data_IF_736779645390
#
_entry.id   IF_736779645390
#
_cell.length_a   1.000
_cell.length_b   1.000
_cell.length_c   1.000
_cell.angle_alpha   90.00
_cell.angle_beta   90.00
_cell.angle_gamma   90.00
#
_symmetry.space_group_name_H-M   'P 1'
#
loop_
_entity.id
_entity.type
_entity.pdbx_description
1 polymer ?
#
# COMPACT_ATOMS: atom_id res chain seq x y z
N UNK A 1 -30.84 -19.42 9.35
CA UNK A 1 -31.47 -18.04 10.36
C UNK A 1 -30.58 -17.07 9.73
N UNK A 2 -31.06 -16.26 8.78
CA UNK A 2 -30.06 -15.32 7.88
C UNK A 2 -30.58 -13.75 8.74
N UNK A 3 -29.96 -13.44 9.65
CA UNK A 3 -30.28 -11.93 10.67
C UNK A 3 -28.91 -10.92 9.98
N UNK A 4 -29.87 -9.78 9.36
CA UNK A 4 -29.01 -8.74 9.33
C UNK A 4 -29.26 -8.16 10.79
N UNK A 5 -27.60 -8.36 11.56
CA UNK A 5 -27.19 -7.83 12.72
C UNK A 5 -25.92 -6.93 11.92
N UNK A 6 -25.63 -5.95 12.18
CA UNK A 6 -24.25 -5.17 11.94
C UNK A 6 -23.01 -5.55 12.56
N UNK A 7 -23.01 -6.67 12.81
CA UNK A 7 -22.15 -7.92 13.28
C UNK A 7 -20.48 -7.85 12.54
N UNK A 8 -19.66 -7.12 12.59
CA UNK A 8 -18.32 -7.13 12.39
C UNK A 8 -17.74 -8.56 12.31
N UNK A 9 -16.74 -9.09 11.56
CA UNK A 9 -16.25 -10.06 11.90
C UNK A 9 -15.79 -11.00 13.02
N UNK A 10 -16.23 -9.97 14.06
CA UNK A 10 -16.23 -10.30 15.55
C UNK A 10 -16.95 -10.71 16.07
N UNK A 11 -18.20 -10.15 15.56
CA UNK A 11 -20.09 -11.33 16.23
C UNK A 11 -19.62 -12.26 15.13
N UNK A 12 -19.33 -12.49 14.34
CA UNK A 12 -19.69 -14.05 14.03
C UNK A 12 -18.78 -14.82 14.63
N UNK A 13 -17.46 -14.33 14.58
CA UNK A 13 -16.38 -15.11 15.70
C UNK A 13 -17.17 -15.51 17.01
N UNK A 14 -17.50 -14.63 17.64
CA UNK A 14 -18.46 -14.70 18.74
C UNK A 14 -19.71 -15.85 18.53
N UNK A 15 -20.54 -16.07 17.73
CA UNK A 15 -21.44 -17.21 17.65
C UNK A 15 -20.50 -18.77 17.19
N UNK A 16 -19.43 -18.24 16.83
CA UNK A 16 -19.31 -19.96 16.21
C UNK A 16 -17.66 -20.05 17.48
N UNK A 17 -17.00 -19.32 17.76
CA UNK A 17 -16.48 -19.70 18.80
C UNK A 17 -16.77 -19.22 20.41
N UNK A 18 -17.72 -18.71 20.59
CA UNK A 18 -18.07 -17.41 21.94
C UNK A 18 -17.74 -16.81 22.12
N UNK A 19 -18.09 -16.25 23.59
CA UNK A 19 -17.48 -14.69 23.88
C UNK A 19 -16.18 -15.10 24.26
N UNK A 20 -15.68 -15.34 24.64
CA UNK A 20 -13.72 -15.59 23.97
C UNK A 20 -13.30 -15.40 22.88
N UNK A 21 -14.41 -16.11 21.56
CA UNK A 21 -13.91 -16.11 20.66
C UNK A 21 -13.92 -14.77 20.19
N UNK A 22 -14.99 -14.33 20.06
CA UNK A 22 -15.05 -12.49 19.88
C UNK A 22 -14.26 -11.99 20.86
N UNK A 23 -14.26 -11.81 21.75
CA UNK A 23 -13.06 -11.19 22.45
C UNK A 23 -11.62 -11.26 21.52
N UNK A 24 -11.30 -12.05 21.45
CA UNK A 24 -9.78 -12.00 20.59
C UNK A 24 -9.83 -11.76 19.45
N UNK A 25 -10.85 -12.10 18.77
CA UNK A 25 -10.80 -11.26 17.28
C UNK A 25 -11.00 -9.90 17.26
N UNK A 26 -11.70 -9.37 18.31
CA UNK A 26 -11.69 -7.65 18.09
C UNK A 26 -10.17 -7.41 18.80
N UNK A 27 -9.46 -8.00 19.62
CA UNK A 27 -8.23 -7.29 19.71
C UNK A 27 -7.24 -7.44 18.62
N UNK A 28 -7.54 -8.61 18.31
CA UNK A 28 -6.13 -9.00 17.12
C UNK A 28 -6.81 -7.49 15.82
N UNK A 29 -8.31 -7.82 15.50
CA UNK A 29 -8.23 -6.56 14.54
C UNK A 29 -7.86 -5.28 15.08
N UNK A 30 -8.58 -4.81 16.68
CA UNK A 30 -7.62 -3.11 17.09
C UNK A 30 -6.22 -3.22 16.71
N UNK A 31 -5.21 -4.70 17.34
CA UNK A 31 -3.71 -4.26 16.70
C UNK A 31 -3.20 -4.47 15.52
N UNK A 32 -4.24 -5.21 14.64
CA UNK A 32 -3.85 -4.98 13.21
C UNK A 32 -4.12 -3.41 12.72
N UNK A 33 -5.01 -2.53 12.83
CA UNK A 33 -5.58 -1.48 12.65
C UNK A 33 -3.90 -0.85 13.39
N UNK A 34 -3.79 -0.74 14.48
CA UNK A 34 -2.93 -0.23 15.50
C UNK A 34 -1.72 -0.32 14.50
N UNK A 35 -1.00 -1.34 14.38
CA UNK A 35 0.09 -1.26 13.73
C UNK A 35 0.01 -0.71 11.98
N UNK A 36 -0.94 -1.00 11.10
CA UNK A 36 -0.95 -0.08 10.11
C UNK A 36 -1.09 1.32 10.45
N UNK A 37 -1.66 1.79 10.93
CA UNK A 37 -1.77 3.08 11.50
C UNK A 37 0.09 3.42 11.54
N UNK A 38 0.70 2.74 12.45
CA UNK A 38 1.87 3.49 12.82
C UNK A 38 3.01 3.09 11.66
N UNK A 39 2.75 2.14 10.91
CA UNK A 39 3.53 1.79 9.60
C UNK A 39 3.26 2.89 8.68
N UNK A 40 2.02 3.61 8.69
CA UNK A 40 1.80 5.08 7.93
C UNK A 40 2.32 5.77 8.09
N UNK A 41 2.45 6.26 9.64
CA UNK A 41 3.00 7.17 10.40
C UNK A 41 4.46 7.24 9.46
N UNK A 42 5.19 6.35 10.19
CA UNK A 42 6.57 5.87 9.97
C UNK A 42 6.92 6.49 8.05
N UNK A 43 5.51 5.87 7.57
CA UNK A 43 6.14 6.29 6.22
C UNK A 43 5.89 7.90 5.45
N UNK A 44 5.17 8.35 6.39
CA UNK A 44 4.97 9.98 6.72
C UNK A 44 6.34 10.04 6.88
N UNK A 45 6.89 9.93 8.24
CA UNK A 45 8.02 10.41 8.75
C UNK A 45 9.26 10.05 7.82
N UNK A 46 9.21 9.40 6.51
CA UNK A 46 10.17 8.76 5.87
C UNK A 46 10.42 9.82 4.46
N UNK A 47 9.22 9.96 3.83
CA UNK A 47 8.76 10.85 2.96
C UNK A 47 9.71 12.35 3.18
N UNK A 48 8.53 13.01 4.93
CA UNK A 48 9.52 14.31 5.36
C UNK A 48 10.97 14.51 5.39
N UNK A 49 11.31 13.19 5.67
CA UNK A 49 12.98 13.40 5.88
C UNK A 49 13.77 13.42 4.78
N UNK A 50 13.48 12.47 3.58
CA UNK A 50 13.84 12.92 2.20
C UNK A 50 13.91 14.38 1.66
N UNK A 51 12.33 15.23 1.89
CA UNK A 51 12.70 16.49 1.66
C UNK A 51 13.43 17.10 2.70
N UNK A 52 13.40 17.11 3.88
CA UNK A 52 14.22 17.89 5.14
C UNK A 52 15.21 16.64 5.52
N UNK A 53 16.24 16.30 5.04
CA UNK A 53 17.05 15.20 5.81
C UNK A 53 17.45 15.69 7.07
N UNK A 54 17.46 16.88 7.58
CA UNK A 54 18.11 17.05 8.99
C UNK A 54 16.80 16.76 10.27
N UNK A 55 15.41 16.68 9.74
CA UNK A 55 14.37 16.64 10.83
C UNK A 55 14.59 14.73 11.17
N UNK A 56 14.60 14.32 12.07
CA UNK A 56 14.28 13.07 12.73
C UNK A 56 12.74 12.38 11.95
N UNK A 57 12.70 11.31 11.47
CA UNK A 57 11.48 10.35 11.40
C UNK A 57 10.46 10.50 12.44
N UNK A 58 11.13 10.27 13.50
CA UNK A 58 9.99 10.00 14.92
C UNK A 58 9.46 11.67 14.78
N UNK A 59 10.73 12.30 15.16
CA UNK A 59 9.95 13.88 15.37
C UNK A 59 8.30 14.36 14.31
N UNK A 60 8.72 14.33 12.99
CA UNK A 60 8.02 14.36 11.80
C UNK A 60 6.78 13.25 12.00
N UNK A 61 6.61 11.82 12.54
CA UNK A 61 5.48 11.09 12.65
C UNK A 61 4.68 11.73 13.49
N UNK A 62 5.33 12.03 14.87
CA UNK A 62 4.70 12.42 15.67
C UNK A 62 3.78 13.51 15.44
N UNK A 63 4.24 14.30 14.62
CA UNK A 63 3.76 16.25 14.32
C UNK A 63 2.82 15.69 13.11
N UNK A 64 2.74 14.56 12.32
CA UNK A 64 1.68 14.37 11.56
C UNK A 64 0.75 13.55 12.16
N UNK A 65 0.76 12.89 13.43
CA UNK A 65 -0.28 12.20 13.94
C UNK A 65 -1.23 13.47 14.89
N UNK A 66 -0.63 14.32 15.47
CA UNK A 66 -0.29 15.32 16.11
C UNK A 66 -2.00 16.29 15.07
N UNK A 67 -1.02 16.52 13.75
CA UNK A 67 -2.30 17.27 12.92
C UNK A 67 -3.26 16.54 12.06
N UNK A 68 -3.64 15.24 11.80
CA UNK A 68 -4.42 14.59 11.94
C UNK A 68 -5.38 14.25 13.04
N UNK A 69 -4.94 13.83 14.14
CA UNK A 69 -5.93 13.92 15.61
C UNK A 69 -6.72 15.56 15.76
N UNK A 70 -6.03 16.40 15.20
CA UNK A 70 -6.40 17.83 15.40
C UNK A 70 -7.35 18.12 14.53
N UNK A 71 -6.98 17.78 13.14
CA UNK A 71 -8.06 18.20 12.36
C UNK A 71 -9.10 17.30 12.21
N UNK A 72 -9.21 16.11 13.23
CA UNK A 72 -10.36 15.15 13.00
C UNK A 72 -11.28 15.28 14.07
N UNK A 73 -10.70 15.76 15.42
CA UNK A 73 -11.32 16.53 16.51
C UNK A 73 -12.26 18.24 15.86
N UNK A 74 -11.80 18.91 15.08
CA UNK A 74 -12.22 20.20 14.40
C UNK A 74 -13.45 20.03 13.62
N UNK A 75 -13.21 19.06 12.41
CA UNK A 75 -14.48 18.77 11.32
C UNK A 75 -14.51 17.49 11.16
N UNK A 76 -15.26 16.75 11.15
CA UNK A 76 -15.14 15.18 10.67
C UNK A 76 -15.54 15.68 9.49
N UNK A 77 -16.38 16.61 8.89
CA UNK A 77 -16.78 16.89 7.69
C UNK A 77 -15.71 17.41 6.41
N UNK A 78 -15.06 17.55 6.95
CA UNK A 78 -13.77 18.49 6.31
C UNK A 78 -13.31 17.24 6.11
N UNK A 79 -12.72 16.41 7.04
CA UNK A 79 -11.60 15.21 6.55
C UNK A 79 -12.05 14.08 5.53
N UNK A 80 -13.58 14.26 5.71
CA UNK A 80 -14.31 13.26 4.77
C UNK A 80 -14.60 14.13 3.24
N UNK A 81 -14.68 15.54 2.93
CA UNK A 81 -14.08 16.12 2.01
C UNK A 81 -12.82 15.95 1.40
N UNK A 82 -11.74 16.55 2.17
CA UNK A 82 -10.21 16.16 2.19
C UNK A 82 -10.29 14.89 1.60
N UNK A 83 -10.73 13.23 2.08
CA UNK A 83 -10.26 12.04 1.46
C UNK A 83 -11.05 12.08 0.54
N UNK A 84 -12.47 12.37 -0.42
CA UNK A 84 -12.75 11.97 -1.18
C UNK A 84 -11.66 12.94 -2.67
N UNK A 85 -11.27 14.32 -1.98
CA UNK A 85 -10.20 14.95 -3.30
C UNK A 85 -9.25 13.79 -3.14
N UNK A 86 -8.33 13.40 -2.19
CA UNK A 86 -7.11 12.54 -2.32
C UNK A 86 -7.76 11.15 -2.73
N UNK A 87 -8.48 10.41 -2.70
CA UNK A 87 -9.08 9.28 -3.35
C UNK A 87 -9.53 9.77 -5.01
N UNK A 88 -9.70 10.60 -5.35
CA UNK A 88 -9.71 10.78 -6.88
C UNK A 88 -8.41 11.14 -7.48
N UNK A 89 -7.66 12.04 -6.81
CA UNK A 89 -6.07 12.10 -6.87
C UNK A 89 -5.37 10.87 -6.97
N UNK A 90 -5.47 9.83 -5.83
CA UNK A 90 -5.30 8.74 -6.02
C UNK A 90 -5.26 7.86 -7.17
N UNK A 91 -6.43 7.99 -7.92
CA UNK A 91 -6.58 7.05 -8.86
C UNK A 91 -6.53 7.96 -9.97
N UNK A 92 -6.36 8.88 -10.51
CA UNK A 92 -5.72 10.01 -11.58
C UNK A 92 -4.46 9.10 -11.57
N UNK A 93 -3.71 9.45 -10.75
CA UNK A 93 -1.55 9.32 -10.54
C UNK A 93 -2.07 7.58 -11.13
N UNK A 94 -2.57 6.68 -10.49
CA UNK A 94 -2.62 5.20 -11.40
C UNK A 94 -2.92 5.60 -13.15
N UNK A 95 -3.87 5.86 -13.31
CA UNK A 95 -4.24 5.97 -14.61
C UNK A 95 -3.29 6.72 -15.34
N UNK A 96 -3.07 7.68 -15.01
CA UNK A 96 -1.90 8.53 -15.59
C UNK A 96 -0.53 7.40 -15.85
N UNK A 97 -0.60 6.83 -14.77
CA UNK A 97 0.89 6.06 -14.92
C UNK A 97 1.04 4.50 -15.93
N UNK A 98 -0.51 3.58 -15.75
CA UNK A 98 -0.57 3.17 -16.69
C UNK A 98 -1.04 3.85 -18.02
N UNK A 99 -1.53 4.53 -18.44
CA UNK A 99 -1.30 5.10 -19.85
C UNK A 99 0.25 5.79 -19.87
N UNK A 100 0.93 6.25 -19.67
CA UNK A 100 2.16 6.64 -19.68
C UNK A 100 3.44 5.46 -19.95
N UNK A 101 3.29 4.77 -18.80
CA UNK A 101 3.62 3.22 -19.11
C UNK A 101 3.26 2.13 -20.77
N UNK A 102 2.42 2.30 -20.43
CA UNK A 102 1.73 1.70 -21.90
C UNK A 102 2.34 1.85 -22.96
N UNK A 103 2.06 3.53 -23.27
CA UNK A 103 2.80 4.46 -24.28
C UNK A 103 3.93 4.16 -24.25
N UNK A 104 4.76 4.37 -23.76
CA UNK A 104 6.65 3.84 -23.34
C UNK A 104 6.58 2.25 -24.13
N UNK A 105 6.06 1.49 -23.33
CA UNK A 105 5.82 -0.10 -23.68
C UNK A 105 5.71 0.02 -25.34
N UNK A 106 4.67 0.90 -25.79
CA UNK A 106 4.38 0.79 -27.37
C UNK A 106 5.66 1.44 -28.26
N UNK A 107 5.64 2.64 -27.34
CA UNK A 107 7.01 3.16 -28.53
C UNK A 107 8.32 2.67 -28.62
N UNK A 108 8.78 1.47 -27.66
CA UNK A 108 10.23 1.02 -26.85
C UNK A 108 10.85 1.92 -26.74
N UNK A 109 10.06 3.24 -25.94
CA UNK A 109 10.74 3.87 -25.14
C UNK A 109 11.99 3.72 -24.76
N UNK A 110 13.41 4.63 -24.55
CA UNK A 110 14.56 4.50 -23.81
C UNK A 110 14.07 4.77 -22.64
N UNK A 111 14.18 3.72 -21.50
CA UNK A 111 13.62 4.01 -19.98
C UNK A 111 15.06 3.37 -19.41
N UNK A 112 16.06 4.90 -18.62
CA UNK A 112 16.96 4.68 -18.21
C UNK A 112 18.29 3.85 -19.34
N UNK A 113 19.26 3.14 -18.77
CA UNK A 113 20.22 2.21 -19.67
C UNK A 113 19.54 1.05 -20.82
N UNK A 114 17.96 0.56 -20.84
CA UNK A 114 17.35 -0.22 -21.35
C UNK A 114 16.14 -0.08 -22.16
N UNK A 115 15.31 -0.44 -22.63
CA UNK A 115 14.11 -0.57 -23.43
C UNK A 115 12.71 -1.10 -22.87
N UNK A 116 11.88 -0.29 -22.58
CA UNK A 116 10.21 -0.43 -22.06
C UNK A 116 9.98 -1.61 -23.59
N UNK A 117 9.87 -2.98 -22.67
CA UNK A 117 8.93 -4.19 -23.85
C UNK A 117 8.26 -5.18 -23.01
N UNK A 118 7.58 -5.77 -23.60
CA UNK A 118 7.46 -6.77 -23.09
C UNK A 118 8.15 -8.36 -23.10
N UNK A 119 9.50 -7.98 -24.02
CA UNK A 119 9.88 -9.37 -23.48
C UNK A 119 11.03 -9.30 -22.22
N UNK A 120 10.84 -7.74 -21.36
CA UNK A 120 11.33 -7.80 -20.46
C UNK A 120 10.57 -8.67 -19.02
N UNK A 121 9.50 -9.50 -19.80
CA UNK A 121 8.98 -10.20 -18.45
C UNK A 121 9.31 -11.33 -18.86
N UNK A 122 9.94 -12.26 -20.14
CA UNK A 122 10.70 -13.18 -20.15
C UNK A 122 12.14 -13.70 -20.43
N UNK A 123 12.57 -12.33 -19.59
CA UNK A 123 14.13 -12.35 -20.03
C UNK A 123 15.03 -13.45 -19.46
N UNK A 124 16.21 -13.88 -20.15
CA UNK A 124 16.47 -15.10 -19.44
C UNK A 124 17.53 -15.33 -18.22
N UNK A 125 17.72 -14.03 -18.16
CA UNK A 125 18.69 -13.63 -16.88
C UNK A 125 18.27 -13.44 -15.74
N UNK A 126 16.87 -13.71 -15.41
CA UNK A 126 16.07 -12.96 -13.97
C UNK A 126 14.45 -14.16 -14.53
N UNK A 127 13.59 -14.09 -15.35
CA UNK A 127 12.74 -14.65 -15.57
C UNK A 127 11.44 -13.98 -14.65
N UNK A 128 10.46 -14.82 -14.31
CA UNK A 128 9.15 -14.43 -13.46
C UNK A 128 9.74 -14.63 -11.55
N UNK A 129 11.25 -14.99 -11.45
CA UNK A 129 11.55 -14.86 -10.20
C UNK A 129 13.63 -14.60 -10.76
N UNK A 130 13.27 -13.78 -10.45
CA UNK A 130 14.43 -13.28 -10.24
C UNK A 130 15.62 -13.05 -9.22
N UNK A 131 14.81 -13.32 -7.89
CA UNK A 131 15.69 -13.29 -6.39
C UNK A 131 15.06 -14.44 -5.90
N UNK A 132 14.43 -15.77 -6.50
CA UNK A 132 14.26 -16.69 -6.02
C UNK A 132 12.63 -16.96 -5.57
N UNK A 133 12.35 -17.93 -5.25
CA UNK A 133 11.36 -18.40 -4.58
C UNK A 133 10.91 -17.81 -3.35
N UNK A 134 12.04 -17.62 -2.52
CA UNK A 134 11.60 -16.95 -0.75
C UNK A 134 11.75 -15.80 -0.96
N UNK A 135 11.97 -15.06 -1.78
CA UNK A 135 11.77 -13.46 -1.87
C UNK A 135 10.28 -13.47 -2.23
N UNK A 136 10.07 -14.37 -3.45
CA UNK A 136 8.04 -14.42 -3.45
C UNK A 136 7.09 -14.58 -2.07
N UNK A 137 7.51 -14.88 -1.49
CA UNK A 137 7.05 -15.46 -0.49
C UNK A 137 6.91 -14.22 0.37
N UNK A 138 7.97 -13.56 0.63
CA UNK A 138 8.31 -12.53 1.44
C UNK A 138 7.51 -11.56 0.77
N UNK A 139 7.39 -11.36 -0.70
CA UNK A 139 6.87 -10.24 -1.24
C UNK A 139 5.01 -9.91 -1.34
N UNK A 140 4.81 -11.43 -0.95
CA UNK A 140 3.52 -11.66 -1.18
C UNK A 140 2.68 -11.64 -0.13
N UNK A 141 3.91 -11.62 1.48
CA UNK A 141 3.06 -11.19 2.58
C UNK A 141 2.98 -9.53 2.82
N UNK A 142 3.79 -8.87 1.88
CA UNK A 142 3.29 -7.32 1.84
C UNK A 142 2.46 -7.34 1.08
N UNK A 143 1.89 -7.87 -0.19
CA UNK A 143 0.99 -7.33 -0.94
C UNK A 143 -0.24 -7.95 -0.53
N UNK A 144 -0.29 -8.72 0.66
CA UNK A 144 -1.78 -9.23 1.66
C UNK A 144 -2.02 -8.20 2.30
N UNK A 145 -1.07 -7.29 2.97
CA UNK A 145 -1.09 -6.51 4.02
C UNK A 145 -1.90 -5.68 3.08
N UNK A 146 -1.24 -5.01 1.88
CA UNK A 146 -1.85 -3.85 1.35
C UNK A 146 -3.02 -4.07 0.97
N UNK A 147 -3.76 -5.03 1.06
CA UNK A 147 -4.99 -5.74 1.13
C UNK A 147 -5.84 -5.58 2.05
N UNK A 148 -5.29 -5.74 3.02
CA UNK A 148 -6.31 -5.80 4.51
C UNK A 148 -7.43 -4.72 4.48
N UNK A 149 -7.69 -3.67 4.35
CA UNK A 149 -8.18 -2.62 4.02
C UNK A 149 -9.71 -3.28 3.39
N UNK A 150 -9.54 -4.14 2.57
CA UNK A 150 -10.88 -4.27 1.35
C UNK A 150 -12.00 -5.01 2.41
N UNK A 151 -11.56 -5.53 3.89
CA UNK A 151 -12.42 -5.86 4.75
C UNK A 151 -13.52 -4.92 5.28
N UNK A 152 -13.11 -3.98 4.74
CA UNK A 152 -13.89 -2.79 5.75
C UNK A 152 -15.38 -2.77 4.69
N UNK A 153 -15.33 -2.92 3.40
CA UNK A 153 -16.43 -3.50 2.72
C UNK A 153 -17.63 -3.72 3.08
N UNK A 154 -16.72 -4.99 4.25
CA UNK A 154 -17.91 -6.08 4.60
C UNK A 154 -18.64 -5.07 6.10
N UNK A 155 -17.88 -4.49 6.56
CA UNK A 155 -18.19 -3.71 7.98
C UNK A 155 -19.84 -2.84 7.56
N UNK A 156 -18.92 -1.59 6.48
CA UNK A 156 -20.07 -0.80 5.78
C UNK A 156 -21.21 -1.39 5.16
N UNK A 157 -21.04 -2.67 4.64
CA UNK A 157 -22.29 -3.25 4.15
C UNK A 157 -23.50 -3.29 5.54
N UNK A 158 -23.63 -3.82 6.63
CA UNK A 158 -24.21 -3.78 7.55
C UNK A 158 -25.05 -2.40 7.80
N UNK A 159 -24.58 -1.27 7.03
CA UNK A 159 -25.43 0.34 7.55
C UNK A 159 -25.47 0.39 6.05
N UNK A 160 -25.76 -0.32 5.20
CA UNK A 160 -26.48 -0.16 3.63
C UNK A 160 -27.93 -0.05 3.68
N UNK A 161 -28.86 0.75 2.79
CA UNK A 161 -30.11 0.57 2.97
C UNK A 161 -30.78 -0.73 1.68
N UNK A 162 -29.66 -1.27 1.31
CA UNK A 162 -29.68 -2.46 0.44
C UNK A 162 -28.89 -3.35 0.06
N UNK A 163 -28.13 -3.81 1.22
CA UNK A 163 -26.60 -4.81 1.26
C UNK A 163 -26.95 -6.03 0.17
N UNK A 164 -28.06 -6.39 -0.14
CA UNK A 164 -28.24 -7.20 -1.21
C UNK A 164 -27.82 -7.41 -2.39
N UNK A 165 -28.23 -6.06 -2.70
CA UNK A 165 -27.73 -5.75 -4.01
C UNK A 165 -26.50 -4.66 -4.28
N UNK A 166 -26.28 -3.97 -3.22
CA UNK A 166 -25.40 -2.92 -3.41
C UNK A 166 -23.53 -3.80 -2.57
N UNK A 167 -23.55 -4.49 -1.77
CA UNK A 167 -22.76 -5.36 -1.50
C UNK A 167 -21.55 -6.13 -2.64
N UNK A 168 -22.65 -6.97 -3.39
CA UNK A 168 -22.02 -7.48 -4.42
C UNK A 168 -21.32 -6.24 -5.70
N UNK A 169 -21.86 -5.22 -6.59
CA UNK A 169 -21.66 -4.67 -6.51
C UNK A 169 -20.31 -3.80 -6.06
N UNK A 170 -19.73 -3.58 -4.68
CA UNK A 170 -18.99 -3.06 -4.59
C UNK A 170 -18.11 -4.26 -4.38
N UNK A 171 -18.12 -5.47 -4.09
CA UNK A 171 -17.45 -6.50 -4.43
C UNK A 171 -16.35 -6.78 -6.08
N UNK A 172 -17.59 -6.59 -6.48
CA UNK A 172 -17.17 -6.58 -8.10
C UNK A 172 -15.98 -5.29 -8.40
N UNK A 173 -16.53 -4.24 -8.37
CA UNK A 173 -15.76 -2.99 -8.33
C UNK A 173 -14.41 -3.36 -7.87
N UNK A 174 -14.22 -3.64 -6.45
CA UNK A 174 -13.01 -4.12 -5.99
C UNK A 174 -12.31 -5.01 -6.78
N UNK A 175 -13.15 -5.96 -6.97
CA UNK A 175 -12.22 -7.22 -7.77
C UNK A 175 -11.54 -6.55 -9.37
N UNK A 176 -12.34 -6.11 -9.92
CA UNK A 176 -11.92 -5.23 -11.05
C UNK A 176 -11.07 -4.12 -10.71
N UNK A 177 -10.53 -3.32 -9.46
CA UNK A 177 -9.35 -2.35 -9.06
C UNK A 177 -8.15 -3.03 -8.77
N UNK A 178 -8.76 -4.32 -8.29
CA UNK A 178 -7.07 -4.86 -8.03
C UNK A 178 -6.56 -5.52 -9.31
N UNK A 179 -7.61 -6.37 -9.94
CA UNK A 179 -6.74 -6.53 -11.95
C UNK A 179 -6.64 -5.76 -12.57
N UNK A 180 -7.05 -4.54 -12.49
CA UNK A 180 -6.74 -3.35 -13.21
C UNK A 180 -5.35 -2.60 -13.15
N UNK A 181 -5.67 -2.32 -11.99
CA UNK A 181 -4.72 -1.37 -11.44
C UNK A 181 -3.25 -1.80 -10.76
N UNK A 182 -3.60 -2.63 -10.23
CA UNK A 182 -2.52 -3.82 -9.43
C UNK A 182 -1.94 -4.22 -10.52
N UNK A 183 -2.66 -5.39 -11.36
CA UNK A 183 -1.70 -6.29 -11.77
C UNK A 183 -1.27 -5.55 -13.14
N UNK A 184 -2.54 -4.58 -13.45
CA UNK A 184 -1.66 -3.79 -14.82
C UNK A 184 -0.32 -3.46 -14.39
N UNK A 185 -0.24 -2.64 -13.35
CA UNK A 185 0.48 -1.64 -13.01
C UNK A 185 1.65 -2.24 -12.81
N UNK A 186 1.96 -3.21 -12.17
CA UNK A 186 3.20 -4.22 -11.89
C UNK A 186 3.67 -5.13 -12.86
N UNK A 187 2.91 -5.47 -13.89
CA UNK A 187 2.92 -5.92 -15.12
C UNK A 187 4.13 -4.66 -16.01
N UNK A 188 2.83 -3.64 -16.30
CA UNK A 188 3.62 -2.35 -17.21
C UNK A 188 5.21 -1.95 -16.37
N UNK A 189 5.45 -1.89 -15.09
CA UNK A 189 6.36 -1.92 -14.21
C UNK A 189 7.42 -2.80 -14.46
N UNK A 190 7.32 -4.04 -14.64
CA UNK A 190 8.16 -5.11 -14.92
C UNK A 190 8.29 -4.82 -16.37
N UNK A 191 8.03 -4.25 -17.31
CA UNK A 191 8.09 -4.30 -18.77
C UNK A 191 8.97 -2.83 -18.61
N UNK A 192 9.22 -2.04 -17.92
CA UNK A 192 9.57 -1.00 -18.19
C UNK A 192 11.26 -0.92 -17.61
N UNK A 193 11.26 -1.89 -16.75
CA UNK A 193 12.44 -1.41 -15.71
C UNK A 193 13.07 -2.98 -15.70
N UNK A 194 14.27 -3.21 -16.27
CA UNK A 194 14.79 -4.88 -16.47
C UNK A 194 15.24 -4.87 -15.03
N UNK A 195 15.01 -6.26 -14.74
CA UNK A 195 15.48 -6.75 -13.71
C UNK A 195 16.77 -6.64 -13.25
N UNK A 196 17.63 -5.81 -14.16
CA UNK A 196 19.54 -6.52 -13.95
C UNK A 196 19.71 -4.72 -13.86
N UNK A 197 19.03 -3.77 -13.60
CA UNK A 197 18.98 -2.33 -13.59
C UNK A 197 18.92 -2.05 -11.90
N UNK A 198 17.58 -2.93 -11.20
CA UNK A 198 17.83 -2.49 -9.87
C UNK A 198 18.77 -3.16 -8.99
N UNK A 199 20.22 -1.94 -9.37
CA UNK A 199 20.97 -1.85 -7.64
C UNK A 199 20.26 -1.41 -6.92
N UNK A 200 19.72 -2.13 -5.69
CA UNK A 200 19.51 -1.22 -4.38
C UNK A 200 21.14 -0.54 -3.56
N UNK A 201 20.61 0.43 -4.10
CA UNK A 201 22.24 1.39 -3.39
C UNK A 201 22.45 2.49 -4.38
N UNK A 202 22.17 2.33 -5.97
CA UNK A 202 22.58 3.39 -6.79
C UNK A 202 21.62 4.90 -7.02
N UNK A 203 21.40 5.04 -6.09
CA UNK A 203 20.94 7.06 -5.97
C UNK A 203 22.26 7.30 -6.05
N UNK A 204 22.75 8.62 -6.73
CA UNK A 204 24.11 9.37 -6.88
C UNK A 204 24.04 10.02 -5.63
N UNK A 205 23.08 9.75 -5.22
CA UNK A 205 23.12 10.89 -3.29
C UNK A 205 23.60 9.68 -2.14
N UNK A 206 23.52 8.84 -2.31
CA UNK A 206 24.11 8.03 -0.80
C UNK A 206 25.60 7.43 -0.75
N UNK A 207 26.43 7.75 -2.57
CA UNK A 207 27.64 7.54 -2.31
C UNK A 207 28.31 8.47 -0.92
N UNK A 208 27.56 10.26 -0.78
CA UNK A 208 28.26 11.17 0.15
C UNK A 208 27.89 10.74 1.65
N UNK A 209 26.85 9.97 1.89
CA UNK A 209 26.37 9.58 3.22
C UNK A 209 27.08 8.50 4.12
N UNK A 210 27.64 7.47 2.74
CA UNK A 210 27.80 6.12 3.61
C UNK A 210 29.44 6.84 3.99
N UNK A 211 30.29 7.48 3.28
CA UNK A 211 31.30 7.91 3.40
C UNK A 211 31.27 8.56 4.95
N UNK A 212 30.57 9.07 5.57
CA UNK A 212 30.17 9.93 6.76
C UNK A 212 30.18 8.80 7.67
N UNK A 213 28.78 7.91 7.49
CA UNK A 213 28.85 7.17 8.35
C UNK A 213 29.50 6.27 8.96
N UNK A 214 30.56 5.53 8.08
CA UNK A 214 31.64 4.59 8.24
C UNK A 214 32.30 5.36 9.14
N UNK A 215 32.65 7.06 9.20
CA UNK A 215 34.03 7.12 10.13
C UNK A 215 33.65 7.70 11.74
N UNK A 216 32.56 7.43 12.09
CA UNK A 216 31.54 7.41 13.51
C UNK A 216 31.66 6.40 14.17
N UNK A 217 31.92 5.40 13.66
CA UNK A 217 32.22 3.86 14.43
C UNK A 217 33.57 3.55 14.70
N UNK A 218 34.55 4.15 14.99
CA UNK A 218 35.35 3.36 14.28
C UNK A 218 36.79 4.10 15.98
N UNK A 219 36.07 4.76 16.92
CA UNK A 219 36.30 5.35 18.01
C UNK A 219 35.36 6.12 19.42
N UNK A 220 34.72 4.89 19.65
CA UNK A 220 34.72 4.70 21.21
C UNK A 220 34.45 3.25 21.83
#
# INVERSE_FOLDING_TARGET
>A
MYRQTSGSFVSYAGEMFGKKGAFLSGWMYFINWAMTGIAELIAIGLYFQFFFPNVPVELSAIAALVLLVAVNLFSVKAFGEFEFWASCLKVAAILIFLAVGTFMVVTNAQVGTGHASVGNLFAADGGMFPKGGLVMILVLNAVIFAYNAIELVGITAGEMQNPEREVPKAIRAVVIRIVVFYVGSVTLLAMLLPSDQYHAGTSRSSRCSARWACRGWATS
#
